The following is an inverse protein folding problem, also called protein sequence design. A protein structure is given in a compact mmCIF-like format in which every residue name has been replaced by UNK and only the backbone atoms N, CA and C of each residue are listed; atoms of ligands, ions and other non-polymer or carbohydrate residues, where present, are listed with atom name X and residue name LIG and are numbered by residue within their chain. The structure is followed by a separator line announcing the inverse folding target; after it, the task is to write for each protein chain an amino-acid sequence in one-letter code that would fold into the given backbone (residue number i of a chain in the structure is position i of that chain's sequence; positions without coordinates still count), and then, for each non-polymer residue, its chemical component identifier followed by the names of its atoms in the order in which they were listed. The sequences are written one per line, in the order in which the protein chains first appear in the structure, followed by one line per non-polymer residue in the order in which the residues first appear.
data_IF_802070928240
#
_entry.id   IF_802070928240
#
_cell.length_a   1.000
_cell.length_b   1.000
_cell.length_c   1.000
_cell.angle_alpha   90.00
_cell.angle_beta   90.00
_cell.angle_gamma   90.00
#
_symmetry.space_group_name_H-M   'P 1'
#
loop_
_entity.id
_entity.type
_entity.pdbx_description
1 polymer ?
#
# COMPACT_ATOMS: atom_id res chain seq x y z
N UNK A 1 6.37 -17.14 -18.88
CA UNK A 1 7.69 -16.35 -17.17
C UNK A 1 6.63 -15.17 -16.34
N UNK A 2 6.20 -16.22 -15.61
CA UNK A 2 5.36 -15.34 -14.37
C UNK A 2 5.27 -16.05 -13.49
N UNK A 3 6.34 -14.89 -12.42
CA UNK A 3 7.11 -15.56 -11.22
C UNK A 3 6.93 -14.14 -10.94
N UNK A 4 6.49 -14.68 -8.29
CA UNK A 4 6.49 -13.30 -7.76
C UNK A 4 7.20 -12.06 -7.97
N UNK A 5 8.80 -11.94 -8.28
CA UNK A 5 9.97 -11.37 -8.32
C UNK A 5 9.19 -10.05 -9.35
N UNK A 6 8.76 -10.59 -10.75
CA UNK A 6 8.24 -9.37 -12.03
C UNK A 6 6.93 -9.03 -11.34
N UNK A 7 6.19 -9.50 -11.02
CA UNK A 7 5.17 -9.24 -9.89
C UNK A 7 5.21 -7.94 -9.10
N UNK A 8 6.60 -7.65 -7.92
CA UNK A 8 7.23 -7.05 -7.35
C UNK A 8 7.75 -5.91 -7.97
N UNK A 9 8.33 -6.05 -9.14
CA UNK A 9 8.81 -4.50 -9.80
C UNK A 9 7.66 -4.07 -10.75
N UNK A 10 7.33 -4.33 -11.21
CA UNK A 10 5.81 -3.95 -11.74
C UNK A 10 4.91 -3.40 -10.77
N UNK A 11 4.83 -3.73 -9.64
CA UNK A 11 3.86 -2.69 -8.10
C UNK A 11 4.92 -1.69 -8.01
N UNK A 12 6.17 -2.49 -8.00
CA UNK A 12 6.86 -1.10 -7.36
C UNK A 12 7.06 -0.14 -7.73
N UNK A 13 7.37 -0.07 -9.37
CA UNK A 13 7.49 0.93 -9.87
C UNK A 13 6.02 1.95 -10.17
N UNK A 14 4.99 1.43 -10.15
CA UNK A 14 3.17 1.76 -10.00
C UNK A 14 2.88 2.24 -8.57
N UNK A 15 3.56 2.30 -7.39
CA UNK A 15 3.51 2.74 -6.06
C UNK A 15 4.42 3.78 -5.83
N UNK A 16 5.61 3.82 -6.59
CA UNK A 16 6.50 4.78 -6.36
C UNK A 16 6.45 6.11 -6.55
N UNK A 17 5.24 6.79 -7.46
CA UNK A 17 5.18 7.78 -7.73
C UNK A 17 3.89 8.06 -6.81
N UNK A 18 3.32 7.32 -6.67
CA UNK A 18 1.80 7.44 -5.62
C UNK A 18 2.49 7.99 -3.89
N UNK A 19 3.64 7.36 -3.51
CA UNK A 19 4.39 7.08 -2.30
C UNK A 19 4.62 8.82 -2.60
N UNK A 20 5.21 9.07 -3.50
CA UNK A 20 6.19 10.40 -3.71
C UNK A 20 5.30 11.73 -3.29
N UNK A 21 3.79 11.37 -4.25
CA UNK A 21 2.98 12.73 -3.82
C UNK A 21 2.38 12.97 -2.56
N UNK A 22 2.55 11.86 -2.23
CA UNK A 22 1.09 11.56 -0.95
C UNK A 22 2.38 11.96 0.38
N UNK A 23 3.56 11.76 -0.18
CA UNK A 23 4.19 12.25 1.01
C UNK A 23 4.82 13.12 1.20
N UNK A 24 5.05 14.32 -0.67
CA UNK A 24 5.43 15.87 -0.40
C UNK A 24 3.70 16.36 0.21
N UNK A 25 3.05 15.92 -0.16
CA UNK A 25 1.87 16.44 0.50
C UNK A 25 2.25 16.30 2.02
N UNK A 26 1.88 15.32 2.70
CA UNK A 26 2.80 15.49 3.88
C UNK A 26 4.37 16.60 4.87
N UNK A 27 5.06 16.66 3.72
CA UNK A 27 5.54 17.31 4.22
C UNK A 27 5.29 19.08 4.01
N UNK A 28 4.54 19.33 3.05
CA UNK A 28 3.71 20.60 2.99
C UNK A 28 2.53 20.80 4.23
N UNK A 29 1.91 19.89 5.01
CA UNK A 29 1.10 19.97 5.90
C UNK A 29 2.15 20.58 6.83
N UNK A 30 3.14 20.56 7.28
CA UNK A 30 4.03 21.23 8.26
C UNK A 30 4.24 22.24 8.40
N UNK A 31 3.80 23.03 9.18
CA UNK A 31 3.39 25.08 9.62
C UNK A 31 4.74 25.50 9.31
N UNK A 32 4.65 26.19 8.32
CA UNK A 32 5.76 27.20 8.13
C UNK A 32 6.67 28.00 8.85
N UNK A 33 5.34 27.91 10.19
CA UNK A 33 6.31 28.55 11.32
C UNK A 33 7.43 27.80 12.19
N UNK A 34 7.18 26.77 11.86
CA UNK A 34 8.06 25.84 12.50
C UNK A 34 9.82 25.79 11.26
N UNK A 35 9.45 26.12 10.17
CA UNK A 35 10.19 26.31 8.93
C UNK A 35 10.72 27.47 9.24
N UNK A 36 10.05 28.79 9.62
CA UNK A 36 10.76 30.07 9.95
C UNK A 36 11.43 30.22 11.26
N UNK A 37 11.08 29.49 12.53
CA UNK A 37 11.43 29.12 13.77
C UNK A 37 12.97 28.75 13.63
N UNK A 38 13.25 27.91 12.47
CA UNK A 38 14.42 27.18 11.89
C UNK A 38 15.38 28.39 11.42
N UNK A 39 15.07 28.76 10.22
CA UNK A 39 16.03 29.82 9.78
C UNK A 39 15.78 31.10 10.60
N UNK A 40 15.07 31.80 11.71
CA UNK A 40 15.47 32.37 12.69
C UNK A 40 16.87 32.10 13.58
N UNK A 41 16.50 31.06 13.85
CA UNK A 41 17.81 29.84 14.45
C UNK A 41 19.02 29.84 14.00
N UNK A 42 19.55 30.60 12.88
CA UNK A 42 20.09 31.03 11.73
C UNK A 42 20.33 29.35 10.96
N UNK A 43 19.60 28.13 10.94
CA UNK A 43 19.72 27.14 10.24
C UNK A 43 19.75 27.08 8.83
N UNK A 44 20.14 26.12 8.10
CA UNK A 44 20.30 26.27 6.61
C UNK A 44 19.06 25.69 5.93
N UNK A 45 18.72 26.08 4.24
CA UNK A 45 17.72 24.87 4.31
C UNK A 45 17.55 23.44 4.71
N UNK A 46 18.92 23.14 4.04
CA UNK A 46 19.29 21.48 4.04
C UNK A 46 19.08 21.06 5.60
N UNK A 47 19.40 21.73 6.61
CA UNK A 47 19.17 21.27 7.73
C UNK A 47 18.14 21.61 8.66
N UNK A 48 16.98 22.43 7.98
CA UNK A 48 15.37 23.19 8.39
C UNK A 48 14.78 21.49 7.84
N UNK A 49 15.39 21.06 6.76
CA UNK A 49 14.64 20.13 5.90
C UNK A 49 15.03 18.97 6.40
N UNK A 50 15.89 18.58 7.07
CA UNK A 50 16.55 16.99 7.79
C UNK A 50 16.55 17.30 9.28
N UNK A 51 16.56 18.27 9.94
CA UNK A 51 16.19 18.16 11.53
C UNK A 51 14.58 18.54 12.28
N UNK A 52 13.96 19.19 11.08
CA UNK A 52 12.49 19.87 11.51
C UNK A 52 11.49 19.40 10.82
N UNK A 53 11.77 19.35 9.12
CA UNK A 53 10.11 19.12 8.31
C UNK A 53 10.09 17.93 8.48
N UNK A 54 11.41 16.86 7.84
CA UNK A 54 11.75 15.44 7.44
C UNK A 54 11.13 14.49 8.93
N UNK A 55 11.21 14.99 10.54
CA UNK A 55 10.92 14.02 11.46
C UNK A 55 9.85 14.59 11.75
N UNK A 56 9.32 16.23 11.52
CA UNK A 56 7.81 15.92 12.14
C UNK A 56 6.95 15.77 10.89
N UNK A 57 7.35 15.46 9.50
CA UNK A 57 6.05 14.74 8.85
C UNK A 57 6.26 13.33 8.72
N UNK A 58 7.27 12.78 9.54
CA UNK A 58 7.23 11.10 9.56
C UNK A 58 6.06 10.17 9.81
N UNK A 59 5.26 10.66 10.86
CA UNK A 59 4.02 10.06 10.74
C UNK A 59 3.04 10.46 9.43
N UNK A 60 3.35 11.06 8.56
CA UNK A 60 2.73 11.54 7.30
C UNK A 60 3.34 10.55 6.73
N UNK A 61 4.73 10.68 6.07
CA UNK A 61 4.88 9.76 5.12
C UNK A 61 4.94 8.21 5.46
N UNK A 62 4.81 7.85 7.03
CA UNK A 62 4.37 6.61 6.87
C UNK A 62 2.52 6.07 6.55
N UNK A 63 2.07 6.67 6.93
CA UNK A 63 0.71 6.73 6.50
C UNK A 63 0.96 6.70 4.89
N UNK A 64 1.19 7.95 4.24
CA UNK A 64 1.36 7.74 2.86
C UNK A 64 1.65 6.60 2.31
N UNK A 65 2.68 6.03 3.21
CA UNK A 65 3.06 4.14 2.34
C UNK A 65 2.19 3.16 3.01
N UNK A 66 1.49 3.32 3.75
CA UNK A 66 0.89 2.06 4.02
C UNK A 66 -0.77 2.52 3.45
N UNK A 67 -1.25 3.90 3.29
CA UNK A 67 -2.41 4.26 1.66
C UNK A 67 -2.21 3.57 0.48
N UNK A 68 -0.52 3.52 0.10
CA UNK A 68 -0.52 3.77 -1.34
C UNK A 68 -0.55 1.62 -1.60
N UNK A 69 0.39 1.68 -0.66
CA UNK A 69 0.12 -0.30 0.13
C UNK A 69 -0.86 -0.89 -0.09
N UNK A 70 -2.13 -0.27 0.52
CA UNK A 70 -3.42 -0.29 0.41
C UNK A 70 -4.15 -0.50 -0.87
N UNK A 71 -3.63 0.75 -1.43
CA UNK A 71 -4.24 1.02 -2.68
C UNK A 71 -3.72 0.27 -3.55
N UNK A 72 -2.04 -0.45 -3.76
CA UNK A 72 -1.77 -0.89 -4.75
C UNK A 72 -2.55 -2.43 -4.32
N UNK A 73 -2.76 -2.90 -3.22
CA UNK A 73 -3.36 -4.29 -2.78
C UNK A 73 -5.03 -4.51 -3.89
N UNK A 74 -5.88 -3.26 -3.67
CA UNK A 74 -6.99 -2.82 -4.51
C UNK A 74 -6.70 -2.80 -5.79
N UNK A 75 -5.87 -2.15 -6.38
CA UNK A 75 -5.27 -2.68 -7.67
C UNK A 75 -4.59 -3.56 -8.17
N UNK A 76 -4.72 -4.71 -7.36
CA UNK A 76 -4.25 -6.38 -8.01
C UNK A 76 -4.63 -6.71 -9.25
N UNK A 77 -5.55 -6.13 -9.35
CA UNK A 77 -5.28 -6.61 -11.23
C UNK A 77 -4.25 -7.13 -11.62
N UNK A 78 -3.45 -6.07 -11.45
CA UNK A 78 -2.24 -6.13 -11.98
C UNK A 78 -1.31 -6.92 -11.89
N UNK A 79 -0.98 -7.45 -10.36
CA UNK A 79 0.09 -8.12 -9.95
C UNK A 79 -0.81 -10.15 -10.60
N UNK A 80 -1.95 -10.06 -10.84
CA UNK A 80 -3.21 -11.21 -11.33
C UNK A 80 -2.53 -11.80 -12.41
N UNK A 81 -2.55 -9.96 -13.46
CA UNK A 81 -1.52 -10.66 -14.81
C UNK A 81 -0.35 -10.95 -14.74
N UNK A 82 0.40 -10.62 -13.70
CA UNK A 82 1.76 -10.43 -13.46
C UNK A 82 2.47 -11.95 -12.99
N UNK A 83 2.02 -12.44 -11.49
CA UNK A 83 2.72 -13.40 -11.30
C UNK A 83 2.14 -14.55 -11.45
N UNK A 84 1.13 -14.84 -12.51
CA UNK A 84 0.27 -16.25 -13.22
C UNK A 84 -0.95 -16.89 -11.93
N UNK A 85 -1.28 -17.74 -12.81
CA UNK A 85 -2.67 -18.21 -12.22
C UNK A 85 -2.30 -19.55 -11.39
N UNK A 86 -1.50 -20.38 -11.21
CA UNK A 86 -1.12 -21.53 -10.93
C UNK A 86 -1.07 -21.78 -9.55
N UNK A 87 -1.61 -21.90 -8.43
CA UNK A 87 -1.79 -22.41 -7.01
C UNK A 87 -0.41 -23.79 -7.14
N UNK A 88 0.95 -23.30 -6.49
CA UNK A 88 1.54 -24.22 -6.83
C UNK A 88 2.72 -23.87 -5.30
N UNK A 89 2.22 -25.23 -4.60
CA UNK A 89 3.60 -24.59 -3.01
C UNK A 89 4.39 -24.59 -3.14
N UNK A 90 5.36 -23.36 -3.89
CA UNK A 90 6.95 -24.05 -3.84
C UNK A 90 7.53 -23.08 -3.44
N UNK A 91 8.87 -22.88 -2.39
CA UNK A 91 9.59 -22.17 -1.72
C UNK A 91 10.61 -21.04 -2.62
N UNK A 92 10.45 -20.96 -4.22
CA UNK A 92 11.33 -20.72 -5.35
C UNK A 92 10.84 -19.20 -5.25
N UNK A 93 10.93 -17.86 -5.51
CA UNK A 93 10.41 -17.14 -5.83
C UNK A 93 10.47 -17.17 -7.40
N UNK A 94 11.07 -17.77 -8.27
CA UNK A 94 10.95 -18.14 -9.33
C UNK A 94 10.12 -19.14 -10.00
N UNK A 95 8.94 -19.57 -9.07
CA UNK A 95 7.72 -20.13 -10.03
C UNK A 95 6.56 -19.55 -9.91
N UNK A 96 5.77 -19.90 -10.54
CA UNK A 96 4.68 -19.22 -10.72
C UNK A 96 3.69 -19.53 -9.36
N UNK A 97 3.17 -18.02 -8.76
CA UNK A 97 2.25 -18.59 -7.97
C UNK A 97 1.04 -17.80 -7.61
N UNK A 98 -0.25 -18.43 -7.14
CA UNK A 98 -1.26 -17.23 -7.13
C UNK A 98 -2.04 -16.39 -6.08
N UNK A 99 -2.37 -15.53 -6.77
CA UNK A 99 -2.82 -14.19 -5.54
C UNK A 99 -4.40 -14.86 -5.06
N UNK A 100 -4.07 -14.40 -3.96
CA UNK A 100 -5.82 -14.48 -3.12
C UNK A 100 -6.55 -13.54 -4.71
N UNK A 101 -6.58 -12.17 -4.92
CA UNK A 101 -6.64 -11.90 -5.91
C UNK A 101 -7.23 -12.45 -7.43
N UNK A 102 -5.76 -13.11 -7.72
CA UNK A 102 -6.04 -14.08 -8.77
C UNK A 102 -6.89 -15.12 -8.94
N UNK A 103 -6.93 -15.89 -7.40
CA UNK A 103 -8.11 -17.02 -7.40
C UNK A 103 -9.58 -16.63 -7.53
N UNK A 104 -9.73 -15.45 -6.91
CA UNK A 104 -11.31 -14.62 -7.30
C UNK A 104 -11.54 -14.52 -8.47
N UNK A 105 -10.82 -13.96 -9.46
CA UNK A 105 -10.69 -13.49 -10.71
C UNK A 105 -10.73 -14.71 -11.43
N UNK A 106 -10.05 -16.15 -11.32
CA UNK A 106 -9.84 -16.81 -12.06
C UNK A 106 -11.97 -17.82 -11.99
N UNK A 107 -12.18 -17.86 -10.70
CA UNK A 107 -12.88 -18.25 -10.23
C UNK A 107 -14.35 -17.88 -10.73
N UNK A 108 -14.73 -16.63 -10.46
CA UNK A 108 -15.62 -15.84 -10.98
C UNK A 108 -16.20 -16.22 -12.41
N UNK A 109 -15.09 -16.20 -12.94
CA UNK A 109 -15.72 -16.78 -14.67
C UNK A 109 -16.33 -18.30 -14.86
N UNK A 110 -15.54 -19.19 -13.88
CA UNK A 110 -16.09 -20.68 -14.03
C UNK A 110 -17.52 -20.51 -13.48
N UNK A 111 -18.29 -21.41 -14.19
CA UNK A 111 -19.66 -22.31 -13.85
C UNK A 111 -19.34 -23.22 -12.10
N UNK A 112 -19.04 -22.37 -11.72
CA UNK A 112 -18.97 -23.66 -9.99
C UNK A 112 -20.51 -23.70 -9.84
N UNK A 113 -20.69 -25.23 -9.72
CA UNK A 113 -22.20 -25.55 -9.10
C UNK A 113 -22.09 -25.00 -7.47
N UNK A 114 -23.50 -24.35 -7.46
CA UNK A 114 -24.08 -23.73 -6.12
C UNK A 114 -23.55 -25.63 -5.05
N UNK A 115 -23.16 -24.63 -3.99
CA UNK A 115 -22.98 -25.98 -2.69
C UNK A 115 -21.65 -26.91 -2.68
N UNK A 116 -20.68 -26.60 -3.78
CA UNK A 116 -18.95 -26.87 -4.46
C UNK A 116 -18.29 -26.52 -3.31
N UNK A 117 -17.27 -27.31 -2.30
CA UNK A 117 -15.99 -26.99 -2.04
C UNK A 117 -15.57 -25.39 -2.38
N UNK A 118 -15.66 -25.37 -3.83
CA UNK A 118 -14.53 -24.54 -3.95
C UNK A 118 -15.62 -22.65 -4.47
N UNK A 119 -16.75 -23.48 -4.08
CA UNK A 119 -17.98 -21.95 -3.98
C UNK A 119 -17.95 -21.28 -2.66
N UNK A 120 -17.79 -22.23 -1.94
CA UNK A 120 -17.73 -21.61 -0.36
C UNK A 120 -16.19 -21.14 -0.46
N UNK A 121 -15.27 -21.66 -0.81
CA UNK A 121 -13.71 -20.72 -0.75
C UNK A 121 -13.54 -19.71 -1.36
N UNK A 122 -14.54 -19.30 -2.53
CA UNK A 122 -14.45 -18.17 -3.36
C UNK A 122 -14.99 -17.02 -1.76
N UNK A 123 -16.01 -17.35 -1.46
CA UNK A 123 -16.67 -16.12 -0.51
C UNK A 123 -15.62 -15.89 0.81
N UNK A 124 -15.20 -17.44 1.17
CA UNK A 124 -14.45 -16.77 2.79
C UNK A 124 -13.51 -16.00 2.32
N UNK A 125 -12.21 -16.50 0.77
CA UNK A 125 -10.97 -16.14 0.57
C UNK A 125 -11.75 -14.30 0.24
N UNK A 126 -12.60 -14.10 -0.29
CA UNK A 126 -13.08 -12.74 -0.48
C UNK A 126 -13.59 -11.73 0.69
N UNK A 127 -14.03 -12.41 1.84
CA UNK A 127 -14.22 -12.18 3.38
C UNK A 127 -13.09 -11.42 3.78
N UNK A 128 -11.62 -12.56 3.88
CA UNK A 128 -10.80 -12.49 4.27
C UNK A 128 -9.63 -11.44 3.45
N UNK A 129 -9.75 -10.52 2.16
CA UNK A 129 -9.10 -10.54 1.47
C UNK A 129 -9.65 -8.72 2.07
N UNK A 130 -11.33 -8.50 1.93
CA UNK A 130 -11.71 -7.52 2.57
C UNK A 130 -11.79 -7.14 3.47
N UNK A 131 -11.70 -7.95 4.57
CA UNK A 131 -11.51 -8.04 6.47
C UNK A 131 -9.75 -7.25 6.33
N UNK A 132 -8.56 -8.31 5.60
CA UNK A 132 -7.20 -7.75 5.60
C UNK A 132 -7.14 -5.82 4.70
N UNK A 133 -8.08 -5.82 3.43
CA UNK A 133 -7.82 -4.37 3.22
C UNK A 133 -8.60 -3.30 3.92
N UNK A 134 -9.95 -3.82 4.48
CA UNK A 134 -10.10 -2.86 5.09
C UNK A 134 -9.19 -2.29 6.99
N UNK A 135 -8.79 -3.26 7.65
CA UNK A 135 -7.66 -3.46 8.26
C UNK A 135 -6.55 -2.38 8.33
N UNK A 136 -5.75 -2.33 7.21
CA UNK A 136 -5.13 -1.75 6.61
C UNK A 136 -5.06 -0.38 6.13
N UNK A 137 -6.52 -0.16 5.26
CA UNK A 137 -7.14 1.16 5.73
C UNK A 137 -7.64 2.25 6.45
N UNK A 138 -8.58 1.55 7.74
CA UNK A 138 -8.52 1.69 8.78
C UNK A 138 -7.44 2.53 10.20
N UNK A 139 -6.28 1.25 9.74
CA UNK A 139 -5.41 1.93 10.31
C UNK A 139 -4.28 3.06 9.76
N UNK A 140 -4.18 2.87 8.39
CA UNK A 140 -3.41 4.02 7.66
C UNK A 140 -4.56 5.45 8.02
N UNK A 141 -5.85 5.53 7.87
CA UNK A 141 -6.61 6.27 8.31
C UNK A 141 -6.47 6.89 9.97
N UNK A 142 -6.39 6.00 10.60
CA UNK A 142 -6.61 6.66 12.04
C UNK A 142 -4.73 7.14 12.30
N UNK A 143 -3.54 6.83 11.87
CA UNK A 143 -2.31 7.67 11.87
C UNK A 143 -2.52 8.83 11.09
N UNK A 144 -3.12 9.10 9.92
CA UNK A 144 -3.65 10.46 9.35
C UNK A 144 -4.50 11.09 10.36
N UNK A 145 -5.38 10.40 10.73
CA UNK A 145 -6.14 11.81 11.96
C UNK A 145 -5.21 12.38 12.82
N UNK A 146 -4.76 11.60 13.35
CA UNK A 146 -3.81 12.03 14.59
C UNK A 146 -2.87 12.26 15.11
N UNK A 147 -2.72 13.24 13.79
CA UNK A 147 -1.32 14.21 13.36
C UNK A 147 -2.33 15.13 13.00
N UNK A 148 -3.29 15.28 12.26
CA UNK A 148 -3.87 17.00 11.92
C UNK A 148 -4.50 17.55 13.29
N UNK A 149 -4.69 16.76 14.56
CA UNK A 149 -5.05 17.26 15.59
C UNK A 149 -3.84 17.90 16.46
N UNK A 150 -3.26 17.46 15.71
CA UNK A 150 -1.02 18.28 16.69
C UNK A 150 -0.67 19.66 16.18
N UNK A 151 -1.48 20.02 15.33
CA UNK A 151 -1.28 21.16 14.65
C UNK A 151 -1.77 22.21 14.27
N UNK A 152 -3.27 22.03 14.64
CA UNK A 152 -3.89 23.35 15.16
C UNK A 152 -4.09 23.53 16.58
#
# INVERSE_FOLDING_TARGET
MFNPLNGAIVVGVMITPLIASLSEDALRAVPDSLRQASYALGATTTETTARVTMPSALSGILASIILALSRAIGETMAVTLSVGTLATYSDNMFRSAQTMTAYIAQRIGGELPIGTTPYYSLFAVGLYLFAITLGLNMVGHKIMTRFREAYD
#
